data_IF_942505986122
#
_entry.id   IF_942505986122
#
_cell.length_a   1.000
_cell.length_b   1.000
_cell.length_c   1.000
_cell.angle_alpha   90.00
_cell.angle_beta   90.00
_cell.angle_gamma   90.00
#
_symmetry.space_group_name_H-M   'P 1'
#
loop_
_entity.id
_entity.type
_entity.pdbx_description
1 polymer ?
#
# COMPACT_ATOMS: atom_id res chain seq x y z
N UNK A 1 12.13 -2.40 -16.31
CA UNK A 1 11.55 -1.39 -16.50
C UNK A 1 10.91 -0.64 -14.99
N UNK A 2 10.86 -1.49 -13.71
CA UNK A 2 10.10 -1.17 -12.58
C UNK A 2 11.18 -1.16 -11.51
N UNK A 3 12.43 -1.56 -11.99
CA UNK A 3 13.62 -1.61 -11.24
C UNK A 3 14.29 -0.04 -10.88
N UNK A 4 14.04 1.06 -11.55
CA UNK A 4 14.41 2.27 -11.69
C UNK A 4 13.71 3.54 -10.58
N UNK A 5 12.16 2.83 -10.14
CA UNK A 5 11.57 3.39 -9.03
C UNK A 5 12.23 3.25 -7.92
N UNK A 6 12.37 1.86 -7.47
CA UNK A 6 13.05 1.49 -6.54
C UNK A 6 14.54 2.32 -5.80
N UNK A 7 15.43 2.04 -7.04
CA UNK A 7 16.22 3.00 -7.19
C UNK A 7 16.40 4.35 -6.68
N UNK A 8 15.84 4.86 -7.40
CA UNK A 8 15.16 6.45 -7.33
C UNK A 8 14.56 6.49 -6.08
N UNK A 9 13.69 6.06 -5.33
CA UNK A 9 13.31 5.80 -4.14
C UNK A 9 14.38 6.37 -2.99
N UNK A 10 14.98 5.03 -3.56
CA UNK A 10 16.36 4.84 -1.91
C UNK A 10 17.47 5.84 -2.39
N UNK A 11 17.59 6.03 -3.27
CA UNK A 11 18.57 7.11 -3.56
C UNK A 11 17.96 8.57 -2.54
N UNK A 12 16.67 8.56 -2.96
CA UNK A 12 16.36 9.70 -1.89
C UNK A 12 15.46 9.51 -0.56
N UNK A 13 15.42 8.45 0.04
CA UNK A 13 15.07 8.15 1.37
C UNK A 13 15.64 7.31 2.38
N UNK A 14 17.12 6.24 1.67
CA UNK A 14 17.73 5.48 1.81
C UNK A 14 16.78 4.18 2.75
N UNK A 15 15.83 3.73 2.32
CA UNK A 15 14.99 2.97 3.09
C UNK A 15 15.16 2.00 2.64
N UNK A 16 15.71 1.38 1.77
CA UNK A 16 16.03 -0.12 1.30
C UNK A 16 17.96 0.11 1.99
N UNK A 17 18.50 0.78 1.94
CA UNK A 17 19.97 1.17 2.18
C UNK A 17 19.98 0.63 3.85
N UNK A 18 18.98 1.82 4.65
CA UNK A 18 18.79 1.32 5.88
C UNK A 18 18.17 0.50 6.87
N UNK A 19 17.75 -0.21 6.12
CA UNK A 19 16.41 -1.58 6.21
C UNK A 19 17.04 -2.21 7.03
N UNK A 20 17.96 -2.57 6.76
CA UNK A 20 18.57 -3.96 7.63
C UNK A 20 19.42 -3.30 9.46
N UNK A 21 18.67 -3.82 10.62
CA UNK A 21 18.89 -3.50 11.99
C UNK A 21 20.64 -4.03 11.47
N UNK A 22 21.17 -3.07 12.57
CA UNK A 22 22.41 -3.18 13.27
C UNK A 22 23.03 -4.84 13.86
N UNK A 23 23.63 -4.99 13.10
CA UNK A 23 24.12 -6.79 13.16
C UNK A 23 24.47 -7.79 12.14
N UNK A 24 24.75 -9.08 12.24
CA UNK A 24 24.72 -9.86 11.50
C UNK A 24 23.52 -10.62 10.74
N UNK A 25 22.55 -10.19 10.83
CA UNK A 25 21.20 -10.56 10.35
C UNK A 25 21.07 -10.50 9.11
N UNK A 26 20.85 -11.68 8.38
CA UNK A 26 20.21 -11.10 6.75
C UNK A 26 18.87 -10.03 6.73
N UNK A 27 18.80 -9.15 5.98
CA UNK A 27 17.81 -8.22 5.63
C UNK A 27 15.90 -9.43 5.32
N UNK A 28 15.31 -9.05 6.28
CA UNK A 28 13.68 -9.97 5.68
C UNK A 28 12.90 -8.85 5.61
N UNK A 29 12.20 -8.90 3.95
CA UNK A 29 11.42 -8.54 3.33
C UNK A 29 10.14 -8.90 3.41
N UNK A 30 9.17 -8.24 3.24
CA UNK A 30 7.96 -8.25 2.49
C UNK A 30 7.53 -7.44 1.51
N UNK A 31 7.03 -8.11 0.75
CA UNK A 31 6.71 -7.29 -1.01
C UNK A 31 4.62 -8.13 -1.16
N UNK A 32 4.13 -6.68 -0.82
CA UNK A 32 2.65 -7.12 -0.99
C UNK A 32 1.92 -6.13 -2.51
N UNK A 33 1.89 -7.28 -3.02
CA UNK A 33 1.94 -6.30 -4.85
C UNK A 33 2.67 -6.90 -5.17
N UNK A 34 3.67 -8.20 -5.09
CA UNK A 34 5.42 -7.79 -5.34
C UNK A 34 5.49 -7.66 -6.78
N UNK A 35 4.42 -8.21 -7.91
CA UNK A 35 4.31 -8.69 -9.20
C UNK A 35 4.56 -7.17 -9.86
N UNK A 36 5.30 -6.65 -10.53
CA UNK A 36 6.41 -7.99 -11.80
C UNK A 36 8.06 -7.77 -10.74
N UNK A 37 8.03 -7.00 -9.66
CA UNK A 37 9.41 -7.70 -8.92
C UNK A 37 10.53 -6.18 -8.81
N UNK A 38 9.79 -5.38 -9.34
CA UNK A 38 11.15 -4.05 -9.09
C UNK A 38 11.26 -3.64 -7.92
N UNK A 39 10.78 -3.58 -7.01
CA UNK A 39 11.48 -3.08 -5.49
C UNK A 39 12.18 -4.62 -5.29
N UNK A 40 11.68 -5.56 -5.33
CA UNK A 40 12.12 -6.96 -4.77
C UNK A 40 13.35 -7.02 -5.25
N UNK A 41 13.48 -6.79 -6.79
CA UNK A 41 15.17 -6.51 -7.57
C UNK A 41 15.48 -5.21 -7.45
N UNK A 42 15.57 -4.39 -7.07
CA UNK A 42 16.28 -3.33 -6.36
C UNK A 42 16.96 -3.93 -4.66
N UNK A 43 16.22 -4.03 -3.96
CA UNK A 43 16.55 -5.09 -2.79
C UNK A 43 18.04 -6.03 -3.12
N UNK A 44 17.18 -6.55 -4.05
CA UNK A 44 17.91 -8.07 -3.87
C UNK A 44 19.58 -7.16 -4.32
N UNK A 45 19.59 -6.01 -4.86
CA UNK A 45 20.55 -5.84 -5.91
C UNK A 45 21.81 -5.00 -4.47
N UNK A 46 21.17 -4.82 -3.66
CA UNK A 46 21.36 -3.92 -2.77
C UNK A 46 22.58 -4.91 -1.42
N UNK A 47 21.41 -5.80 -1.16
CA UNK A 47 21.19 -7.23 0.18
C UNK A 47 21.42 -7.92 -0.89
N UNK A 48 22.45 -8.77 -1.30
CA UNK A 48 22.22 -10.16 -1.90
C UNK A 48 21.82 -11.06 -1.35
N UNK A 49 22.35 -11.27 0.31
CA UNK A 49 21.61 -11.68 1.38
C UNK A 49 20.47 -11.78 2.16
N UNK A 50 19.69 -10.89 1.10
CA UNK A 50 17.93 -10.40 1.82
C UNK A 50 17.14 -11.41 1.47
N UNK A 51 16.36 -12.02 2.76
CA UNK A 51 15.34 -12.90 2.71
C UNK A 51 13.67 -12.07 2.48
N UNK A 52 13.23 -12.76 1.11
CA UNK A 52 11.95 -12.08 0.76
C UNK A 52 10.67 -13.36 1.09
N UNK A 53 9.80 -12.46 1.22
CA UNK A 53 8.13 -12.65 0.86
C UNK A 53 7.46 -11.83 -0.07
N UNK A 54 6.90 -12.29 -0.98
CA UNK A 54 6.12 -11.65 -1.94
C UNK A 54 4.68 -12.32 -1.71
N UNK A 55 3.97 -11.35 -1.89
CA UNK A 55 2.09 -11.92 -1.84
C UNK A 55 1.86 -10.68 -3.25
N UNK A 56 1.72 -11.84 -4.21
CA UNK A 56 0.36 -11.09 -5.88
C UNK A 56 -0.46 -11.73 -5.99
N UNK A 57 -1.33 -11.04 -6.72
CA UNK A 57 -2.37 -11.69 -7.06
C UNK A 57 -2.29 -13.01 -8.05
N UNK A 58 -3.00 -13.87 -8.06
CA UNK A 58 -3.12 -14.89 -9.03
C UNK A 58 -3.28 -14.21 -10.42
N UNK A 59 -3.10 -15.04 -11.45
CA UNK A 59 -2.71 -14.37 -12.93
C UNK A 59 -4.22 -14.68 -13.78
N UNK A 60 -4.62 -15.68 -13.42
CA UNK A 60 -6.36 -16.03 -13.45
C UNK A 60 -7.35 -15.14 -12.62
N UNK A 61 -6.74 -14.11 -11.80
CA UNK A 61 -7.41 -13.38 -11.28
C UNK A 61 -7.29 -11.79 -11.58
N UNK A 62 -6.48 -11.84 -12.95
CA UNK A 62 -5.62 -10.51 -13.56
C UNK A 62 -4.42 -10.00 -12.73
N UNK A 63 -3.51 -10.96 -11.87
CA UNK A 63 -2.31 -10.61 -11.54
C UNK A 63 -1.23 -10.52 -12.96
N UNK A 64 -0.43 -9.59 -12.52
CA UNK A 64 0.63 -9.23 -13.18
C UNK A 64 1.62 -10.50 -13.20
N UNK A 65 2.73 -10.64 -14.46
CA UNK A 65 3.66 -12.12 -14.28
C UNK A 65 4.92 -11.80 -13.76
N UNK A 66 5.43 -11.75 -12.87
CA UNK A 66 6.65 -11.96 -11.91
C UNK A 66 7.64 -11.74 -13.08
N UNK A 67 8.42 -10.91 -13.35
CA UNK A 67 9.75 -10.81 -13.69
C UNK A 67 10.93 -10.53 -13.05
N UNK A 68 11.20 -11.12 -12.12
CA UNK A 68 12.39 -11.07 -11.60
C UNK A 68 13.17 -12.49 -11.45
N UNK A 69 14.24 -12.63 -12.02
CA UNK A 69 15.12 -14.04 -13.07
C UNK A 69 15.28 -14.67 -11.79
N UNK A 70 14.96 -15.83 -12.10
CA UNK A 70 15.65 -17.39 -11.46
C UNK A 70 14.60 -17.18 -10.30
N UNK A 71 13.64 -16.51 -9.23
CA UNK A 71 12.66 -16.62 -8.45
C UNK A 71 12.30 -17.91 -8.08
N UNK A 72 12.15 -18.67 -8.63
CA UNK A 72 11.64 -20.57 -8.15
C UNK A 72 13.04 -21.18 -8.03
N UNK A 73 13.86 -20.87 -8.21
CA UNK A 73 15.20 -21.80 -8.00
C UNK A 73 15.62 -21.14 -6.57
N UNK A 74 15.44 -20.17 -6.37
CA UNK A 74 16.24 -19.31 -4.82
C UNK A 74 15.27 -19.55 -3.96
N UNK A 75 15.81 -20.04 -3.20
CA UNK A 75 15.87 -20.27 -1.87
C UNK A 75 15.21 -19.50 -0.93
N UNK A 76 15.70 -18.26 -1.01
CA UNK A 76 15.74 -16.83 0.06
C UNK A 76 14.52 -16.09 -0.72
N UNK A 77 13.96 -16.40 -1.74
CA UNK A 77 12.36 -15.93 -2.25
C UNK A 77 11.34 -17.10 -2.45
N UNK A 78 10.28 -16.43 -1.60
CA UNK A 78 8.87 -17.10 -1.23
C UNK A 78 7.84 -16.29 -1.45
N UNK A 79 7.40 -16.61 -2.76
CA UNK A 79 6.21 -16.33 -2.96
C UNK A 79 4.59 -16.33 -3.47
N UNK A 80 3.87 -16.42 -2.46
CA UNK A 80 2.81 -17.04 -2.43
C UNK A 80 1.69 -16.10 -3.49
N UNK A 81 0.58 -16.44 -4.10
CA UNK A 81 0.10 -16.42 -4.59
C UNK A 81 -1.42 -16.12 -4.28
N UNK A 82 -2.07 -15.18 -4.13
CA UNK A 82 -3.53 -14.91 -2.80
C UNK A 82 -3.92 -13.46 -2.88
N UNK A 83 -5.18 -13.37 -2.93
CA UNK A 83 -5.69 -12.08 -3.06
C UNK A 83 -5.98 -12.06 -1.37
N UNK A 84 -5.06 -10.64 -1.13
CA UNK A 84 -5.13 -10.25 -0.11
C UNK A 84 -6.29 -9.81 1.19
N UNK A 85 -7.34 -9.52 -0.23
CA UNK A 85 -8.23 -8.94 0.25
C UNK A 85 -9.16 -9.64 0.93
N UNK A 86 -9.25 -11.43 0.83
CA UNK A 86 -9.95 -12.57 1.26
C UNK A 86 -9.35 -12.88 2.39
N UNK A 87 -8.44 -12.67 2.96
CA UNK A 87 -7.73 -13.08 4.06
C UNK A 87 -8.46 -12.55 5.21
N UNK A 88 -9.55 -13.67 5.50
CA UNK A 88 -10.62 -12.52 6.88
C UNK A 88 -9.81 -13.45 8.49
N UNK A 89 -8.95 -14.22 8.71
CA UNK A 89 -8.77 -14.18 9.64
C UNK A 89 -7.24 -13.08 9.84
N UNK A 90 -6.64 -12.95 9.13
CA UNK A 90 -6.11 -11.59 9.72
C UNK A 90 -6.43 -10.65 9.94
N UNK A 91 -7.68 -10.42 9.91
CA UNK A 91 -8.57 -9.24 10.01
C UNK A 91 -9.24 -9.17 11.44
N UNK A 92 -8.82 -10.12 11.69
CA UNK A 92 -9.71 -11.07 12.99
C UNK A 92 -11.32 -11.16 13.17
N UNK A 93 -11.66 -11.42 11.81
CA UNK A 93 -13.14 -12.27 11.51
C UNK A 93 -12.96 -13.83 11.27
N UNK A 94 -13.25 -14.79 11.78
CA UNK A 94 -13.33 -15.80 11.34
C UNK A 94 -13.77 -15.75 9.56
N UNK A 95 -13.59 -17.08 9.21
CA UNK A 95 -14.07 -17.13 7.72
C UNK A 95 -15.48 -17.68 7.62
N UNK A 96 -15.87 -17.97 8.85
CA UNK A 96 -17.44 -18.20 9.50
C UNK A 96 -18.77 -17.38 9.70
N UNK A 97 -17.62 -16.09 10.00
CA UNK A 97 -18.66 -14.90 10.39
C UNK A 97 -19.21 -14.44 9.33
N UNK A 98 -18.70 -14.34 8.02
CA UNK A 98 -19.22 -14.15 6.37
C UNK A 98 -20.41 -15.09 6.39
N UNK A 99 -21.46 -13.65 5.90
CA UNK A 99 -22.99 -14.56 5.94
C UNK A 99 -23.15 -14.99 4.73
N UNK A 100 -23.56 -16.38 5.08
CA UNK A 100 -23.78 -17.88 3.63
C UNK A 100 -23.82 -16.97 2.35
N UNK A 101 -24.97 -15.67 2.95
CA UNK A 101 -25.54 -14.97 1.25
C UNK A 101 -24.55 -14.07 0.58
N UNK A 102 -23.26 -14.16 0.88
CA UNK A 102 -22.68 -12.99 0.45
C UNK A 102 -21.67 -13.99 -0.83
N UNK A 103 -21.60 -13.05 -1.78
CA UNK A 103 -21.30 -13.65 -3.18
C UNK A 103 -20.27 -14.56 -3.33
N UNK A 104 -19.34 -14.17 -2.49
CA UNK A 104 -17.99 -14.08 -2.62
C UNK A 104 -17.24 -15.20 -1.07
N UNK A 105 -18.51 -15.72 -0.30
CA UNK A 105 -18.18 -16.46 0.82
C UNK A 105 -17.25 -17.61 0.60
N UNK A 106 -17.31 -18.57 -0.56
CA UNK A 106 -16.38 -19.66 -0.60
C UNK A 106 -14.99 -18.72 -1.06
N UNK A 107 -14.70 -17.40 -1.00
CA UNK A 107 -13.54 -17.14 -1.63
C UNK A 107 -12.44 -16.54 -0.05
N UNK A 108 -13.27 -16.42 0.74
CA UNK A 108 -12.96 -16.00 1.93
C UNK A 108 -11.72 -17.54 2.88
N UNK A 109 -10.49 -16.98 3.35
CA UNK A 109 -9.26 -17.51 4.25
C UNK A 109 -9.46 -17.26 5.32
N UNK A 110 -9.29 -18.21 6.19
CA UNK A 110 -8.48 -18.87 7.07
C UNK A 110 -7.07 -18.48 7.04
N UNK A 111 -6.32 -18.47 5.90
CA UNK A 111 -4.98 -19.00 6.13
C UNK A 111 -4.43 -17.67 6.56
N UNK A 112 -3.27 -17.47 7.55
CA UNK A 112 -2.89 -16.24 7.79
C UNK A 112 -1.25 -16.62 7.71
N UNK A 113 -0.91 -16.10 6.19
CA UNK A 113 0.59 -16.29 5.49
C UNK A 113 1.35 -15.45 6.62
N UNK A 114 2.79 -16.34 6.97
CA UNK A 114 3.84 -15.55 7.20
C UNK A 114 3.46 -15.02 8.65
N UNK A 115 2.41 -15.86 9.24
CA UNK A 115 2.38 -15.42 11.17
C UNK A 115 2.83 -15.67 12.02
N UNK A 116 4.64 -16.16 11.64
CA UNK A 116 5.48 -16.47 12.31
C UNK A 116 6.97 -15.35 12.28
N UNK A 117 6.47 -14.90 11.26
CA UNK A 117 7.70 -14.21 10.59
C UNK A 117 7.36 -12.60 10.58
N UNK A 118 8.45 -11.94 10.66
CA UNK A 118 8.75 -10.58 11.04
C UNK A 118 9.51 -10.30 10.30
N UNK A 119 9.51 -8.99 9.84
CA UNK A 119 10.38 -8.14 8.58
C UNK A 119 10.59 -6.82 8.77
N UNK A 120 11.98 -6.42 8.14
CA UNK A 120 12.65 -4.88 8.43
C UNK A 120 11.81 -4.03 7.99
N UNK A 121 11.77 -4.40 6.24
CA UNK A 121 11.15 -3.42 5.45
C UNK A 121 9.93 -4.30 4.32
N UNK A 122 8.74 -3.39 4.68
CA UNK A 122 7.64 -4.00 4.14
C UNK A 122 7.01 -3.02 2.81
N UNK A 123 6.54 -3.62 1.48
CA UNK A 123 6.20 -2.60 0.55
C UNK A 123 4.73 -3.34 0.50
N UNK A 124 4.13 -2.14 0.27
CA UNK A 124 2.46 -1.85 -0.12
C UNK A 124 2.31 -1.47 -1.11
N UNK A 125 2.40 -2.23 -2.71
CA UNK A 125 2.44 -1.73 -3.70
C UNK A 125 1.15 -2.39 -4.60
N UNK A 126 0.35 -3.09 -4.03
CA UNK A 126 -0.84 -3.35 -4.33
C UNK A 126 -1.72 -1.98 -4.90
N UNK A 127 -2.25 -2.04 -6.28
CA UNK A 127 -3.03 -0.69 -6.41
C UNK A 127 -4.34 -1.58 -7.11
N UNK A 128 -5.51 -0.91 -7.04
CA UNK A 128 -7.01 -1.06 -7.76
C UNK A 128 -6.56 -1.41 -9.38
N UNK A 129 -5.31 -0.95 -9.93
CA UNK A 129 -5.28 -1.14 -11.49
C UNK A 129 -5.05 -2.96 -11.39
N UNK A 130 -4.33 -3.47 -10.54
CA UNK A 130 -4.04 -5.17 -10.46
C UNK A 130 -5.72 -5.42 -10.53
N UNK A 131 -6.62 -5.10 -9.05
CA UNK A 131 -7.66 -5.11 -9.39
C UNK A 131 -8.94 -4.84 -10.33
N UNK A 132 -8.64 -4.23 -11.53
CA UNK A 132 -9.37 -3.69 -12.11
C UNK A 132 -9.61 -4.49 -13.64
N UNK A 133 -8.55 -5.50 -13.61
CA UNK A 133 -8.45 -6.49 -14.54
C UNK A 133 -8.90 -7.45 -14.30
N UNK A 134 -9.05 -7.92 -13.22
CA UNK A 134 -9.69 -8.99 -12.52
C UNK A 134 -11.45 -8.72 -12.45
N UNK A 135 -11.87 -7.54 -12.78
CA UNK A 135 -13.39 -7.39 -12.66
C UNK A 135 -13.91 -6.70 -13.65
N UNK A 136 -13.73 -7.16 -15.25
CA UNK A 136 -14.19 -6.62 -16.30
C UNK A 136 -15.50 -6.55 -15.98
N UNK A 137 -16.07 -6.62 -15.21
CA UNK A 137 -17.99 -6.59 -15.06
C UNK A 137 -18.63 -6.02 -14.21
N UNK A 138 -18.32 -5.27 -13.05
CA UNK A 138 -19.02 -4.53 -12.13
C UNK A 138 -18.77 -3.45 -11.81
N UNK A 139 -19.17 -1.99 -12.61
CA UNK A 139 -18.47 -0.87 -12.43
C UNK A 139 -18.85 -0.10 -11.35
N UNK A 140 -19.99 -0.86 -9.98
CA UNK A 140 -20.64 0.00 -9.27
C UNK A 140 -20.15 -0.81 -8.00
N UNK A 141 -18.76 -1.53 -8.11
CA UNK A 141 -18.16 -1.41 -6.62
C UNK A 141 -17.00 -0.98 -6.46
N UNK A 142 -16.34 -0.45 -6.99
CA UNK A 142 -14.81 -0.13 -7.42
C UNK A 142 -14.36 1.23 -5.97
N UNK A 143 -15.39 1.62 -5.15
CA UNK A 143 -15.08 2.72 -3.97
C UNK A 143 -14.61 1.72 -2.59
N UNK A 144 -15.46 0.81 -2.71
CA UNK A 144 -15.50 -0.28 -1.37
C UNK A 144 -14.23 -1.43 -1.52
N UNK A 145 -13.78 -1.75 -3.05
CA UNK A 145 -12.46 -3.03 -3.24
C UNK A 145 -11.04 -1.74 -3.23
N UNK A 146 -11.22 -0.48 -3.74
CA UNK A 146 -9.95 0.07 -3.19
C UNK A 146 -9.82 -0.02 -1.48
N UNK A 147 -10.54 0.78 -1.11
CA UNK A 147 -10.74 0.61 0.69
C UNK A 147 -10.43 -0.59 1.12
N UNK A 148 -11.14 -2.03 1.09
CA UNK A 148 -11.17 -3.00 1.13
C UNK A 148 -9.18 -3.56 0.81
N UNK A 149 -8.71 -3.17 -0.04
CA UNK A 149 -7.58 -3.51 -0.83
C UNK A 149 -6.40 -2.58 0.00
N UNK A 150 -6.76 -1.12 0.27
CA UNK A 150 -5.85 -0.66 1.51
C UNK A 150 -5.76 -0.56 2.65
N UNK A 151 -6.80 -1.42 3.60
CA UNK A 151 -6.69 -1.56 4.80
C UNK A 151 -6.22 -2.80 4.57
N UNK A 152 -6.55 -4.33 3.59
CA UNK A 152 -5.77 -5.36 4.02
C UNK A 152 -4.56 -5.24 3.62
N UNK A 153 -3.76 -4.20 3.02
CA UNK A 153 -2.47 -4.03 2.92
C UNK A 153 -1.86 -2.98 4.23
N UNK A 154 -2.52 -2.42 5.06
CA UNK A 154 -2.12 -1.46 5.99
C UNK A 154 -2.20 -2.72 7.21
N UNK A 155 -2.92 -3.51 7.20
CA UNK A 155 -3.11 -4.32 8.67
C UNK A 155 -2.40 -5.52 8.33
N UNK A 156 -2.19 -6.23 7.14
CA UNK A 156 -1.11 -7.38 6.99
C UNK A 156 0.09 -6.87 7.30
N UNK A 157 0.19 -5.82 6.29
CA UNK A 157 2.29 -5.19 6.71
C UNK A 157 2.26 -5.11 8.11
N UNK A 158 1.77 -3.94 9.05
CA UNK A 158 1.67 -3.45 10.09
C UNK A 158 1.77 -4.86 11.28
N UNK A 159 1.16 -6.04 11.23
CA UNK A 159 1.16 -7.30 11.95
C UNK A 159 2.01 -7.98 11.50
N UNK A 160 2.91 -7.76 10.64
CA UNK A 160 4.76 -8.28 10.49
C UNK A 160 5.23 -7.69 10.23
N UNK A 161 5.39 -6.69 10.25
CA UNK A 161 6.65 -5.38 10.35
C UNK A 161 7.11 -5.50 11.80
N UNK A 162 8.20 -5.53 12.02
CA UNK A 162 8.99 -6.02 13.06
C UNK A 162 8.78 -4.02 13.75
N UNK A 163 8.92 -3.75 14.79
CA UNK A 163 9.02 -2.46 15.99
C UNK A 163 10.56 -1.81 15.32
N UNK A 164 9.87 -0.69 15.19
CA UNK A 164 11.17 0.35 14.35
C UNK A 164 11.85 0.08 12.79
N UNK A 165 10.70 -1.20 12.45
CA UNK A 165 11.24 -1.35 10.74
C UNK A 165 10.77 -0.27 10.11
N UNK A 166 10.42 -0.58 8.72
CA UNK A 166 9.98 0.74 7.54
C UNK A 166 9.17 0.16 6.94
N UNK A 167 8.28 1.15 5.98
CA UNK A 167 6.74 0.53 5.95
C UNK A 167 7.02 1.49 4.36
N UNK A 168 6.64 0.67 3.18
CA UNK A 168 6.80 1.39 1.59
C UNK A 168 5.57 1.92 1.07
N UNK A 169 4.52 2.36 1.21
CA UNK A 169 3.44 2.32 0.76
C UNK A 169 2.72 3.15 -0.63
N UNK A 170 2.43 2.54 -1.63
CA UNK A 170 1.81 3.44 -2.85
C UNK A 170 0.40 3.72 -2.59
N UNK A 171 0.23 5.02 -2.68
CA UNK A 171 -0.81 5.99 -2.59
C UNK A 171 -1.16 6.96 -3.80
N UNK A 172 -2.34 7.41 -3.71
CA UNK A 172 -3.01 8.07 -4.39
C UNK A 172 -3.61 9.60 -4.16
N UNK A 173 -3.32 11.14 -4.71
CA UNK A 173 -3.98 12.09 -4.16
C UNK A 173 -4.09 12.65 -2.75
N UNK A 174 -2.46 13.22 -2.38
CA UNK A 174 -2.28 13.40 -0.90
C UNK A 174 -3.52 14.31 -0.39
N UNK A 175 -4.00 14.96 -1.06
CA UNK A 175 -5.40 15.67 -0.51
C UNK A 175 -6.09 15.10 -0.24
N UNK A 176 -6.56 13.74 -0.82
CA UNK A 176 -7.93 13.05 -0.60
C UNK A 176 -8.01 12.61 1.38
N UNK A 177 -9.08 12.90 1.73
CA UNK A 177 -9.25 12.66 3.22
C UNK A 177 -8.94 11.55 3.54
N UNK A 178 -9.10 10.31 3.37
CA UNK A 178 -8.28 8.91 3.44
C UNK A 178 -6.82 8.70 3.23
N UNK A 179 -6.78 9.58 2.49
CA UNK A 179 -5.01 9.24 2.36
C UNK A 179 -4.07 10.26 3.22
N UNK A 180 -4.84 11.25 3.46
CA UNK A 180 -4.66 12.36 4.56
C UNK A 180 -4.37 11.71 5.57
N UNK A 181 -5.33 11.31 6.14
CA UNK A 181 -5.78 10.35 7.24
C UNK A 181 -4.47 9.11 7.61
N UNK A 182 -4.13 8.31 6.43
CA UNK A 182 -3.48 7.52 6.77
C UNK A 182 -1.73 8.34 6.94
N UNK A 183 -1.51 9.11 6.12
CA UNK A 183 -0.25 10.25 6.51
C UNK A 183 -0.31 10.59 7.68
N UNK A 184 -1.43 11.11 8.40
CA UNK A 184 -1.60 11.77 9.39
C UNK A 184 -1.39 10.71 10.67
N UNK A 185 -1.57 9.43 10.37
CA UNK A 185 -1.43 8.21 11.72
C UNK A 185 -0.24 8.40 11.70
N UNK A 186 0.51 7.81 10.26
CA UNK A 186 1.77 7.56 10.60
C UNK A 186 2.85 8.62 10.99
N UNK A 187 2.82 9.47 10.75
CA UNK A 187 3.59 11.27 11.27
C UNK A 187 3.68 11.20 13.02
N UNK A 188 2.63 10.10 13.43
CA UNK A 188 2.61 10.36 15.35
C UNK A 188 3.56 9.13 15.53
N UNK A 189 4.07 7.77 14.87
CA UNK A 189 4.57 6.76 15.18
C UNK A 189 6.05 6.63 14.23
N UNK A 190 6.24 7.35 13.27
CA UNK A 190 7.09 7.07 12.14
C UNK A 190 7.44 8.49 12.04
N UNK A 191 8.92 8.11 11.31
CA UNK A 191 9.76 9.12 10.23
C UNK A 191 9.38 8.62 8.98
N UNK A 192 8.12 10.00 8.62
CA UNK A 192 7.53 9.98 7.35
C UNK A 192 7.94 10.82 6.27
N UNK A 193 8.30 10.37 5.18
CA UNK A 193 8.79 11.13 3.82
C UNK A 193 7.84 10.58 2.47
N UNK A 194 7.34 11.69 2.04
CA UNK A 194 6.98 11.54 0.39
C UNK A 194 7.80 11.64 -0.53
N UNK A 195 7.86 10.28 -1.43
CA UNK A 195 8.37 10.36 -2.61
C UNK A 195 7.34 10.16 -3.87
N UNK A 196 8.07 10.79 -4.87
CA UNK A 196 7.40 10.61 -6.19
C UNK A 196 8.66 10.23 -7.40
N UNK A 197 8.45 9.52 -8.17
CA UNK A 197 9.56 9.58 -9.26
C UNK A 197 9.42 10.47 -10.21
N UNK A 198 10.41 11.09 -10.81
CA UNK A 198 10.15 12.37 -11.98
C UNK A 198 10.45 11.65 -12.76
N UNK A 199 10.66 10.28 -12.99
CA UNK A 199 10.81 9.42 -14.55
C UNK A 199 9.63 8.85 -14.82
N UNK A 200 9.15 8.17 -13.71
CA UNK A 200 7.89 7.55 -13.84
C UNK A 200 6.81 7.79 -13.39
N UNK A 201 5.78 7.11 -13.79
CA UNK A 201 4.36 7.76 -13.16
C UNK A 201 4.23 9.75 -12.77
N UNK A 202 5.10 10.15 -13.30
CA UNK A 202 5.34 11.73 -12.56
C UNK A 202 3.93 12.33 -13.08
N UNK A 203 3.15 12.18 -14.59
CA UNK A 203 2.35 12.76 -14.64
C UNK A 203 0.88 12.15 -13.98
N UNK A 204 1.06 10.72 -13.16
CA UNK A 204 -0.42 10.64 -12.53
C UNK A 204 -0.61 10.67 -11.36
N UNK A 205 -1.59 10.63 -10.29
CA UNK A 205 -1.38 11.08 -9.17
C UNK A 205 -1.07 10.12 -7.51
N UNK A 206 -0.22 9.64 -8.46
CA UNK A 206 0.31 7.92 -7.56
C UNK A 206 1.81 8.40 -7.13
N UNK A 207 1.82 8.06 -5.39
CA UNK A 207 3.04 8.36 -4.83
C UNK A 207 3.25 7.38 -4.24
N UNK A 208 4.42 7.47 -3.20
CA UNK A 208 4.93 6.46 -2.12
C UNK A 208 4.66 7.48 -0.65
N UNK A 209 4.29 6.70 0.19
CA UNK A 209 4.61 7.28 1.45
C UNK A 209 5.48 6.12 2.04
N UNK A 210 6.84 6.58 2.57
CA UNK A 210 8.09 6.11 3.44
C UNK A 210 7.77 6.47 4.52
N UNK A 211 7.93 5.25 5.46
CA UNK A 211 7.27 5.36 6.71
C UNK A 211 8.63 4.67 7.29
N UNK A 212 9.77 5.52 8.22
CA UNK A 212 10.27 4.91 9.18
C UNK A 212 10.33 4.55 10.20
N UNK A 213 11.27 3.62 10.88
CA UNK A 213 11.14 3.63 12.70
C UNK A 213 9.79 3.76 13.13
N UNK A 214 8.87 2.56 12.11
CA UNK A 214 7.38 2.70 12.69
C UNK A 214 7.48 2.03 14.28
N UNK A 215 6.74 2.51 15.22
CA UNK A 215 6.49 2.21 16.38
C UNK A 215 5.38 1.17 16.10
N UNK A 216 5.20 0.09 16.02
CA UNK A 216 3.88 -0.71 15.81
C UNK A 216 3.66 -0.61 17.19
N UNK A 217 4.06 -0.78 18.00
CA UNK A 217 3.53 -0.63 19.71
C UNK A 217 2.72 0.51 20.28
N UNK A 218 2.84 1.57 19.38
CA UNK A 218 2.22 2.74 19.90
C UNK A 218 0.46 2.52 19.94
N UNK A 219 -0.03 3.23 20.80
CA UNK A 219 -1.47 3.34 21.39
C UNK A 219 -1.94 3.71 19.82
N UNK A 220 -1.82 4.51 19.16
CA UNK A 220 -1.95 5.12 17.97
C UNK A 220 -2.13 4.17 16.74
N UNK A 221 -0.63 3.75 16.78
CA UNK A 221 -0.68 2.68 15.82
C UNK A 221 -1.65 0.85 16.02
N UNK A 222 -1.46 0.70 16.77
CA UNK A 222 -2.90 -0.33 17.39
C UNK A 222 -4.19 0.21 17.28
N UNK A 223 -4.65 1.45 17.75
CA UNK A 223 -5.99 2.14 17.50
C UNK A 223 -6.48 2.10 16.10
N UNK A 224 -4.95 2.55 15.22
CA UNK A 224 -5.24 1.83 13.18
C UNK A 224 -5.42 1.14 13.35
N UNK A 225 -4.86 -0.48 13.01
CA UNK A 225 -4.68 -1.49 12.88
C UNK A 225 -6.75 -1.81 13.29
N UNK A 226 -6.89 -1.35 14.99
CA UNK A 226 -8.49 -1.77 14.66
C UNK A 226 -9.43 -1.12 13.83
N UNK A 227 -8.93 0.24 13.81
CA UNK A 227 -9.90 0.90 12.69
C UNK A 227 -10.10 0.43 11.33
N UNK A 228 -8.93 0.31 11.03
CA UNK A 228 -8.93 -0.59 9.54
C UNK A 228 -9.37 -1.83 9.32
N UNK A 229 -9.47 -2.56 10.48
CA UNK A 229 -10.11 -3.97 10.45
C UNK A 229 -11.62 -3.75 10.73
N UNK A 230 -12.07 -2.86 11.19
CA UNK A 230 -13.39 -2.25 10.83
C UNK A 230 -14.07 -1.96 10.05
N UNK A 231 -13.32 -0.90 8.99
CA UNK A 231 -13.45 -0.44 7.91
C UNK A 231 -13.27 -1.43 6.79
N UNK A 232 -12.85 -2.31 6.70
CA UNK A 232 -12.40 -3.77 5.64
C UNK A 232 -14.00 -4.36 6.10
N UNK A 233 -14.42 -4.47 7.61
CA UNK A 233 -15.84 -5.29 7.95
C UNK A 233 -16.67 -4.54 7.05
N UNK A 234 -16.87 -2.93 7.20
CA UNK A 234 -17.74 -2.50 6.68
C UNK A 234 -17.97 -2.51 5.39
N UNK A 235 -16.69 -2.53 4.58
CA UNK A 235 -16.54 -2.22 3.02
C UNK A 235 -16.80 -3.92 2.60
N UNK A 236 -16.99 -4.85 3.16
CA UNK A 236 -17.52 -6.01 3.07
C UNK A 236 -18.76 -6.27 3.72
N UNK A 237 -19.50 -5.90 4.81
CA UNK A 237 -20.90 -6.16 4.93
C UNK A 237 -21.90 -4.96 4.39
N UNK A 238 -21.39 -4.00 3.61
CA UNK A 238 -22.36 -2.65 2.97
C UNK A 238 -23.08 -3.35 1.43
N UNK A 239 -22.50 -4.64 1.22
CA UNK A 239 -23.13 -5.21 0.01
C UNK A 239 -24.61 -5.86 0.81
N UNK A 240 -24.80 -5.59 1.96
CA UNK A 240 -26.20 -6.08 2.35
C UNK A 240 -26.98 -4.83 3.37
N UNK A 241 -26.88 -3.83 3.75
CA UNK A 241 -27.00 -2.59 4.25
C UNK A 241 -27.03 -1.75 4.68
N UNK A 242 -26.60 -0.42 3.59
CA UNK A 242 -26.27 1.07 3.75
C UNK A 242 -26.38 1.59 5.22
N UNK A 243 -25.76 1.63 6.15
CA UNK A 243 -26.07 2.70 7.08
C UNK A 243 -25.90 4.08 6.64
N UNK A 244 -26.80 5.03 7.10
CA UNK A 244 -26.49 6.52 6.81
C UNK A 244 -25.30 7.10 7.60
N UNK A 245 -24.23 7.02 6.83
CA UNK A 245 -23.04 8.39 7.35
C UNK A 245 -23.28 9.69 7.53
N UNK A 246 -23.87 10.20 9.14
CA UNK A 246 -24.43 11.32 9.16
C UNK A 246 -22.87 12.32 7.93
N UNK A 247 -23.22 13.05 7.10
CA UNK A 247 -22.44 13.88 6.48
C UNK A 247 -21.68 15.24 7.39
N UNK A 248 -22.58 15.40 8.68
CA UNK A 248 -22.00 17.19 9.38
C UNK A 248 -20.53 16.05 10.17
N UNK A 249 -21.41 14.90 10.68
CA UNK A 249 -19.81 14.61 11.75
C UNK A 249 -18.62 14.08 10.88
N UNK A 250 -18.81 13.76 9.19
CA UNK A 250 -17.56 13.84 8.46
C UNK A 250 -17.06 15.14 8.28
N UNK A 251 -18.07 16.00 7.77
CA UNK A 251 -17.64 17.54 7.69
C UNK A 251 -16.83 17.81 9.03
N UNK A 252 -16.75 17.58 10.27
CA UNK A 252 -16.21 18.17 11.49
C UNK A 252 -15.01 17.78 11.48
N UNK A 253 -15.09 16.18 11.65
CA UNK A 253 -13.75 15.44 11.56
C UNK A 253 -12.74 16.14 10.69
N UNK A 254 -13.37 16.04 9.40
CA UNK A 254 -12.16 16.35 8.18
C UNK A 254 -11.64 18.17 8.39
N UNK A 255 -12.24 18.44 9.14
CA UNK A 255 -12.16 20.16 9.62
C UNK A 255 -11.33 20.17 10.41
N UNK A 256 -11.46 19.23 11.55
CA UNK A 256 -10.19 19.23 12.81
C UNK A 256 -9.06 18.55 12.22
N UNK A 257 -9.20 17.81 11.12
CA UNK A 257 -7.72 16.98 10.81
C UNK A 257 -7.12 18.28 9.70
N UNK A 258 -7.63 19.13 8.68
CA UNK A 258 -7.31 19.87 8.00
C UNK A 258 -6.53 21.28 9.35
N UNK A 259 -7.26 21.46 10.36
CA UNK A 259 -6.54 22.32 11.55
C UNK A 259 -5.64 22.40 11.98
N UNK A 260 -5.49 20.56 12.76
CA UNK A 260 -4.37 20.13 13.27
C UNK A 260 -3.31 19.69 12.31
N UNK A 261 -3.20 18.99 11.07
CA UNK A 261 -2.31 18.76 10.19
C UNK A 261 -2.18 18.99 8.73
N UNK A 262 -3.05 20.04 8.50
CA UNK A 262 -3.01 20.20 7.27
C UNK A 262 -1.48 21.20 7.26
N UNK A 263 -1.51 22.53 7.26
CA UNK A 263 0.03 22.85 7.23
C UNK A 263 1.19 21.66 7.18
N UNK A 264 1.27 20.87 7.85
CA UNK A 264 2.49 19.56 7.61
C UNK A 264 1.94 18.74 6.16
N UNK A 265 0.55 18.68 6.06
CA UNK A 265 0.12 17.90 4.74
C UNK A 265 0.71 19.07 3.65
N UNK A 266 0.81 20.03 3.38
CA UNK A 266 0.90 20.82 2.64
C UNK A 266 2.78 21.05 2.34
N UNK A 267 3.39 20.82 3.62
CA UNK A 267 4.81 20.54 3.50
C UNK A 267 4.87 19.39 2.66
N UNK A 268 4.72 18.00 3.57
CA UNK A 268 5.33 16.87 2.69
C UNK A 268 4.22 16.62 1.58
N UNK A 269 3.05 17.45 1.14
CA UNK A 269 2.22 16.98 -0.69
C UNK A 269 3.20 18.00 -1.59
N UNK A 270 3.34 18.88 -1.43
CA UNK A 270 4.31 19.98 -2.32
C UNK A 270 5.03 20.11 -2.47
N UNK A 271 5.84 19.27 -2.94
CA UNK A 271 7.25 18.74 -3.29
C UNK A 271 6.84 17.58 -4.34
N UNK A 272 5.57 16.86 -4.30
CA UNK A 272 5.01 15.84 -5.22
C UNK A 272 4.22 16.65 -6.25
N UNK A 273 3.15 17.88 -5.77
CA UNK A 273 2.38 18.46 -6.65
C UNK A 273 3.51 19.27 -7.35
N UNK A 274 4.54 19.66 -7.13
CA UNK A 274 5.53 20.45 -8.08
C UNK A 274 6.16 18.98 -9.35
N UNK A 275 6.75 18.39 -8.53
CA UNK A 275 7.47 16.98 -9.79
C UNK A 275 5.94 16.87 -10.66
N UNK A 276 4.70 16.65 -10.54
CA UNK A 276 3.51 16.21 -11.01
C UNK A 276 3.11 17.80 -11.86
N UNK A 277 2.89 18.70 -11.21
CA UNK A 277 2.73 20.07 -12.31
C UNK A 277 3.64 19.71 -13.36
N UNK A 278 5.01 19.91 -13.06
CA UNK A 278 6.12 20.01 -14.38
C UNK A 278 6.23 19.20 -15.26
N UNK A 279 6.24 17.85 -14.91
CA UNK A 279 5.82 16.57 -15.86
C UNK A 279 4.47 16.99 -16.89
N UNK A 280 3.36 17.29 -16.02
CA UNK A 280 2.36 17.95 -17.06
C UNK A 280 2.44 18.80 -18.29
N UNK A 281 2.99 19.97 -17.38
CA UNK A 281 3.49 20.95 -18.34
C UNK A 281 4.37 20.26 -19.66
N UNK A 282 5.34 19.44 -19.15
CA UNK A 282 5.94 18.88 -19.90
C UNK A 282 5.59 17.78 -21.49
N UNK A 283 4.41 17.67 -21.04
CA UNK A 283 3.79 16.50 -21.42
C UNK A 283 3.11 17.13 -23.15
N UNK A 284 3.19 16.15 -24.10
CA UNK A 284 3.42 16.00 -25.53
C UNK A 284 1.80 16.76 -25.84
N UNK A 285 0.73 16.01 -25.23
CA UNK A 285 -0.76 16.54 -25.62
C UNK A 285 -0.76 17.78 -24.48
N UNK A 286 -0.73 18.32 -24.15
CA UNK A 286 -0.69 19.79 -23.75
C UNK A 286 0.30 20.65 -24.64
N UNK A 287 0.76 20.48 -25.50
CA UNK A 287 1.63 21.23 -25.92
C UNK A 287 0.68 21.09 -27.95
N UNK A 288 0.03 19.69 -28.02
CA UNK A 288 -0.60 20.02 -28.93
C UNK A 288 -1.80 20.74 -29.47
N UNK A 289 -2.66 21.24 -27.26
CA UNK A 289 -3.97 21.74 -27.51
C UNK A 289 -3.55 23.30 -27.82
N UNK A 290 -2.02 23.75 -27.46
CA UNK A 290 -1.81 25.12 -27.53
C UNK A 290 -1.14 25.46 -29.03
N UNK A 291 -1.12 25.01 -29.65
CA UNK A 291 -0.91 25.30 -31.48
C UNK A 291 -1.99 24.98 -32.19
N UNK A 292 -3.24 24.99 -31.64
CA UNK A 292 -4.60 24.76 -32.29
C UNK A 292 -5.65 25.62 -31.69
N UNK A 293 -4.93 26.71 -31.18
CA UNK A 293 -5.74 28.30 -30.86
C UNK A 293 -5.02 29.45 -31.06
#
# INVERSE_FOLDING_TARGET
>A
MACSIGQEMDENTSVITFAAADGDQSLRVLDIGMAPGGFTQTVLRKHRDARIRGITLPSDMGGLRIMLPRWRNNLKIRIEFTDITMLANEMGRPATFIPTRHPNTATFSSKRLFENEMFDLVFCGATGATTRRACAGAEHHEPHKRLRLATSQLVFALQRLRNQGSLVLVMHKPESSDTAEVIRTFTKCSSVRLFKSKTKHAITSSFYMVAREVDTQSEEMQSAIVKWKKQWENAMCQSIEALPTCPRAFEDQVREMLAEFGPQLIDLATPLWKIQADALRASSFLKESISTS
#
